data_IF_152678402317
#
_entry.id   IF_152678402317
#
_cell.length_a   1.000
_cell.length_b   1.000
_cell.length_c   1.000
_cell.angle_alpha   90.00
_cell.angle_beta   90.00
_cell.angle_gamma   90.00
#
_symmetry.space_group_name_H-M   'P 1'
#
loop_
_entity.id
_entity.type
_entity.pdbx_description
1 polymer ?
#
# COMPACT_ATOMS: atom_id res chain seq x y z
N UNK A 1 -8.12 -9.33 -13.31
CA UNK A 1 -7.54 -8.17 -12.33
C UNK A 1 -6.37 -7.49 -13.12
N UNK A 2 -6.27 -6.25 -12.90
CA UNK A 2 -5.13 -5.35 -13.54
C UNK A 2 -4.73 -4.39 -12.39
N UNK A 3 -3.34 -3.91 -13.01
CA UNK A 3 -2.54 -3.06 -11.77
C UNK A 3 -2.94 -1.90 -12.81
N UNK A 4 -3.67 -0.58 -11.95
CA UNK A 4 -3.43 0.96 -13.19
C UNK A 4 -2.58 1.28 -12.37
N UNK A 5 -1.66 2.29 -12.86
CA UNK A 5 -0.96 3.43 -12.39
C UNK A 5 -1.50 4.82 -12.26
N UNK A 6 -1.86 4.88 -11.45
CA UNK A 6 -2.94 6.47 -11.54
C UNK A 6 -2.53 7.73 -11.69
N UNK A 7 -0.95 7.73 -11.46
CA UNK A 7 0.08 8.73 -11.08
C UNK A 7 1.80 8.36 -11.15
N UNK A 8 2.60 9.31 -11.93
CA UNK A 8 3.52 8.94 -11.96
C UNK A 8 4.29 9.84 -10.50
N UNK A 9 3.87 11.19 -10.00
CA UNK A 9 4.37 11.40 -8.90
C UNK A 9 4.53 10.41 -7.72
N UNK A 10 5.63 10.22 -7.28
CA UNK A 10 6.39 9.81 -6.23
C UNK A 10 6.92 10.16 -5.02
N UNK A 11 6.84 10.37 -3.79
CA UNK A 11 7.33 11.26 -2.44
C UNK A 11 8.64 10.15 -2.15
N UNK A 12 8.93 9.03 -2.76
CA UNK A 12 9.71 7.84 -2.33
C UNK A 12 10.52 7.63 -3.15
N UNK A 13 12.01 6.90 -3.08
CA UNK A 13 13.05 6.38 -3.86
C UNK A 13 13.18 5.56 -3.57
N UNK A 14 12.53 4.17 -3.50
CA UNK A 14 12.68 2.87 -3.52
C UNK A 14 14.17 2.32 -4.14
N UNK A 15 14.55 1.57 -3.77
CA UNK A 15 16.10 1.38 -4.20
C UNK A 15 15.23 0.16 -5.46
N UNK A 16 14.27 -0.83 -5.09
CA UNK A 16 13.32 -1.43 -6.08
C UNK A 16 13.05 -0.80 -6.62
N UNK A 17 12.43 0.37 -7.11
CA UNK A 17 11.28 0.92 -7.85
C UNK A 17 11.99 0.65 -9.09
N UNK A 18 11.66 -0.15 -10.28
CA UNK A 18 11.11 -0.36 -11.51
C UNK A 18 11.12 0.88 -12.79
N UNK A 19 10.13 2.06 -12.20
CA UNK A 19 9.75 3.27 -12.66
C UNK A 19 10.43 4.41 -12.64
N UNK A 20 11.61 4.49 -12.13
CA UNK A 20 13.03 5.39 -11.96
C UNK A 20 12.69 6.24 -12.72
N UNK A 21 12.99 6.31 -13.86
CA UNK A 21 13.09 6.80 -15.28
C UNK A 21 11.35 7.64 -15.49
N UNK A 22 10.57 7.49 -15.05
CA UNK A 22 9.28 7.82 -15.42
C UNK A 22 8.85 8.82 -14.03
N UNK A 23 9.07 8.02 -13.07
CA UNK A 23 8.72 8.93 -11.92
C UNK A 23 9.00 10.37 -11.80
N UNK A 24 8.12 11.48 -11.36
CA UNK A 24 7.65 12.61 -11.04
C UNK A 24 8.20 13.37 -12.69
N UNK A 25 7.61 12.82 -13.75
CA UNK A 25 7.66 13.39 -15.00
C UNK A 25 6.46 14.06 -15.06
N UNK A 26 5.85 14.49 -16.13
CA UNK A 26 4.88 15.40 -16.53
C UNK A 26 3.70 14.14 -16.52
N UNK A 27 3.04 14.22 -15.97
CA UNK A 27 1.19 13.35 -15.89
C UNK A 27 1.01 13.39 -17.62
N UNK A 28 0.61 11.81 -17.41
CA UNK A 28 -0.01 11.46 -18.59
C UNK A 28 -1.16 11.26 -19.16
N UNK A 29 -1.90 11.12 -17.78
CA UNK A 29 -3.42 10.89 -17.59
C UNK A 29 -4.39 11.88 -17.22
N UNK A 30 -5.11 12.07 -17.36
CA UNK A 30 -6.53 12.97 -16.29
C UNK A 30 -7.52 12.10 -15.94
N UNK A 31 -7.71 12.54 -15.00
CA UNK A 31 -8.83 11.36 -13.81
C UNK A 31 -10.24 11.09 -14.97
N UNK A 32 -10.57 11.96 -16.19
CA UNK A 32 -11.42 11.63 -16.97
C UNK A 32 -10.63 10.07 -18.07
N UNK A 33 -9.81 10.33 -18.40
CA UNK A 33 -8.91 9.54 -18.99
C UNK A 33 -8.91 7.98 -18.44
N UNK A 34 -8.37 8.20 -16.69
CA UNK A 34 -8.32 6.88 -15.54
C UNK A 34 -9.76 6.32 -15.66
N UNK A 35 -10.99 7.33 -15.59
CA UNK A 35 -12.14 6.79 -15.75
C UNK A 35 -12.22 5.82 -16.89
N UNK A 36 -12.70 6.31 -18.10
CA UNK A 36 -12.15 6.13 -19.24
C UNK A 36 -11.23 4.39 -19.37
N UNK A 37 -10.20 4.13 -18.90
CA UNK A 37 -9.50 3.44 -18.97
C UNK A 37 -10.30 2.67 -18.27
N UNK A 38 -11.02 2.26 -17.13
CA UNK A 38 -11.71 1.63 -15.81
C UNK A 38 -12.62 1.11 -16.42
N UNK A 39 -13.56 1.64 -17.46
CA UNK A 39 -14.62 1.36 -18.21
C UNK A 39 -14.35 0.82 -19.39
N UNK A 40 -13.53 0.51 -19.67
CA UNK A 40 -12.85 0.22 -21.35
C UNK A 40 -12.45 -1.67 -20.18
N UNK A 41 -11.69 -1.63 -19.39
CA UNK A 41 -11.56 -2.92 -18.32
C UNK A 41 -12.81 -3.55 -18.40
N UNK A 42 -13.82 -2.51 -17.32
CA UNK A 42 -14.72 -3.11 -17.08
C UNK A 42 -15.58 -4.13 -17.97
N UNK A 43 -15.96 -3.47 -18.92
CA UNK A 43 -16.80 -3.95 -20.15
C UNK A 43 -15.91 -5.35 -21.01
N UNK A 44 -14.43 -5.71 -20.49
CA UNK A 44 -13.81 -6.76 -20.86
C UNK A 44 -13.96 -7.68 -20.09
N UNK A 45 -14.89 -8.17 -19.09
CA UNK A 45 -14.76 -8.66 -17.84
C UNK A 45 -14.13 -8.20 -16.47
N UNK A 46 -12.75 -7.13 -16.66
CA UNK A 46 -12.24 -7.11 -15.37
C UNK A 46 -12.95 -6.63 -14.10
N UNK A 47 -12.93 -7.90 -12.95
CA UNK A 47 -13.99 -7.13 -11.95
C UNK A 47 -13.05 -6.95 -10.60
N UNK A 48 -11.15 -7.06 -10.74
CA UNK A 48 -10.66 -6.49 -9.47
C UNK A 48 -9.58 -5.75 -10.29
N UNK A 49 -9.11 -4.70 -9.28
CA UNK A 49 -8.74 -3.54 -9.75
C UNK A 49 -7.57 -2.89 -8.85
N UNK A 50 -6.35 -2.94 -9.14
CA UNK A 50 -5.29 -2.38 -8.23
C UNK A 50 -4.59 -1.61 -9.08
N UNK A 51 -5.25 -0.15 -7.84
CA UNK A 51 -4.76 0.82 -8.42
C UNK A 51 -3.66 1.53 -7.81
N UNK A 52 -2.02 1.96 -8.69
CA UNK A 52 -0.87 1.79 -7.74
C UNK A 52 -0.28 3.08 -8.51
N UNK A 53 1.03 3.34 -8.68
CA UNK A 53 1.43 3.94 -9.93
C UNK A 53 2.20 5.19 -8.97
N UNK A 54 3.14 5.50 -9.24
CA UNK A 54 3.70 6.50 -8.12
C UNK A 54 3.73 6.00 -6.77
N UNK A 55 3.06 7.10 -5.82
CA UNK A 55 2.36 7.08 -5.11
C UNK A 55 0.79 6.97 -5.14
N UNK A 56 -0.28 6.34 -5.34
CA UNK A 56 -1.58 6.90 -5.47
C UNK A 56 -1.96 7.80 -4.84
N UNK A 57 -1.81 7.91 -3.25
CA UNK A 57 -2.37 9.13 -2.38
C UNK A 57 -1.70 10.25 -3.00
N UNK A 58 -0.76 10.36 -3.90
CA UNK A 58 -0.54 11.89 -4.27
C UNK A 58 -1.38 12.75 -4.98
N UNK A 59 -2.50 11.66 -5.67
CA UNK A 59 -3.63 11.91 -6.53
C UNK A 59 -4.70 11.69 -5.68
N UNK A 60 -4.94 11.41 -4.04
CA UNK A 60 -6.12 11.00 -3.49
C UNK A 60 -7.26 11.56 -3.92
N UNK A 61 -7.43 12.71 -4.61
CA UNK A 61 -8.98 13.15 -4.97
C UNK A 61 -9.31 11.98 -6.19
N UNK A 62 -8.76 12.43 -7.50
CA UNK A 62 -8.71 11.41 -8.93
C UNK A 62 -8.70 10.03 -8.20
N UNK A 63 -8.38 9.78 -7.01
CA UNK A 63 -8.48 8.40 -7.01
C UNK A 63 -9.56 7.77 -6.35
N UNK A 64 -9.86 8.40 -5.68
CA UNK A 64 -11.22 8.54 -4.87
C UNK A 64 -12.51 8.53 -5.79
N UNK A 65 -12.72 9.49 -6.95
CA UNK A 65 -13.57 9.86 -8.00
C UNK A 65 -13.19 8.60 -8.65
N UNK A 66 -12.08 7.62 -9.20
CA UNK A 66 -12.12 6.91 -9.77
C UNK A 66 -12.50 5.11 -9.36
N UNK A 67 -12.17 5.19 -8.05
CA UNK A 67 -13.02 4.00 -7.21
C UNK A 67 -14.35 4.08 -7.12
N UNK A 68 -15.03 5.13 -6.52
CA UNK A 68 -16.52 5.62 -6.91
C UNK A 68 -16.89 4.98 -8.29
N UNK A 69 -16.51 5.28 -9.40
CA UNK A 69 -16.72 4.84 -10.46
C UNK A 69 -16.78 3.55 -11.07
N UNK A 70 -15.70 2.70 -10.38
CA UNK A 70 -15.11 1.16 -10.44
C UNK A 70 -15.71 0.29 -9.63
N UNK A 71 -16.39 0.98 -8.30
CA UNK A 71 -17.18 0.15 -7.17
C UNK A 71 -18.43 -1.07 -7.56
N UNK A 72 -19.29 -0.18 -8.33
CA UNK A 72 -20.11 -0.79 -9.16
C UNK A 72 -19.70 -2.36 -9.77
N UNK A 73 -18.74 -2.13 -10.47
CA UNK A 73 -18.08 -3.52 -11.23
C UNK A 73 -17.05 -4.19 -10.73
N UNK A 74 -16.54 -3.59 -9.86
CA UNK A 74 -15.19 -4.22 -10.13
C UNK A 74 -14.81 -4.15 -8.58
N UNK A 75 -14.02 -5.14 -7.32
CA UNK A 75 -13.41 -4.89 -6.10
C UNK A 75 -12.30 -3.88 -6.49
N UNK A 76 -12.19 -3.06 -5.87
CA UNK A 76 -10.56 -2.11 -5.72
C UNK A 76 -10.31 -2.10 -4.69
N UNK A 77 -8.64 -1.95 -4.75
CA UNK A 77 -7.40 -2.30 -4.15
C UNK A 77 -6.66 -1.30 -4.24
N UNK A 78 -6.10 -0.76 -3.36
CA UNK A 78 -5.10 0.70 -3.36
C UNK A 78 -3.69 0.01 -2.89
N UNK A 79 -2.54 0.14 -4.03
CA UNK A 79 -1.23 -0.25 -3.55
C UNK A 79 -0.38 0.69 -3.12
N UNK A 80 0.09 0.79 -1.96
CA UNK A 80 0.45 2.25 -2.03
C UNK A 80 2.17 1.59 -0.36
N UNK A 81 3.27 2.71 -0.31
CA UNK A 81 3.90 3.14 0.43
C UNK A 81 3.28 3.00 1.77
N UNK A 82 2.12 3.44 2.50
CA UNK A 82 1.40 4.07 3.54
C UNK A 82 2.08 5.61 3.17
N UNK A 83 2.63 5.89 2.75
CA UNK A 83 2.69 7.73 2.49
C UNK A 83 1.57 8.36 2.44
N UNK A 84 1.57 9.32 3.09
CA UNK A 84 0.02 9.84 3.65
C UNK A 84 -1.47 9.09 3.90
N UNK A 85 -0.74 8.15 4.08
CA UNK A 85 -2.31 6.84 4.72
C UNK A 85 -3.05 7.16 6.18
N UNK A 86 -3.10 8.01 6.38
CA UNK A 86 -3.87 8.67 7.77
C UNK A 86 -5.74 7.93 7.79
N UNK A 87 -5.81 8.26 8.87
CA UNK A 87 -6.99 7.71 9.26
C UNK A 87 -7.81 8.95 7.96
N UNK A 88 -7.96 10.36 8.15
CA UNK A 88 -8.35 11.35 7.12
C UNK A 88 -8.73 10.80 5.65
N UNK A 89 -7.55 10.01 5.63
CA UNK A 89 -7.20 9.40 3.98
C UNK A 89 -7.69 8.25 3.65
N UNK A 90 -7.59 7.40 4.70
CA UNK A 90 -8.13 5.90 4.53
C UNK A 90 -9.58 5.77 4.98
N UNK A 91 -9.74 6.40 5.65
CA UNK A 91 -11.96 6.81 6.19
C UNK A 91 -12.50 6.90 4.10
N UNK A 92 -12.32 8.40 3.81
CA UNK A 92 -12.87 8.40 2.46
C UNK A 92 -12.02 7.64 0.90
N UNK A 93 -11.31 6.74 1.68
CA UNK A 93 -11.16 5.58 0.20
C UNK A 93 -12.21 4.15 0.56
N UNK A 94 -12.23 3.64 2.27
CA UNK A 94 -12.86 3.22 2.17
C UNK A 94 -14.55 3.14 1.87
N UNK A 95 -15.58 4.75 2.44
CA UNK A 95 -16.57 5.16 1.85
C UNK A 95 -16.63 4.81 0.25
N UNK A 96 -15.56 5.68 -0.78
CA UNK A 96 -15.32 5.66 -1.96
C UNK A 96 -15.60 4.11 -2.70
N UNK A 97 -15.30 3.14 -1.77
CA UNK A 97 -15.83 1.87 -2.23
C UNK A 97 -14.60 0.71 -2.23
N UNK A 98 -13.05 1.65 -1.52
CA UNK A 98 -11.97 0.77 -1.66
C UNK A 98 -11.97 -0.62 -0.67
N UNK A 99 -12.05 -1.72 -1.61
CA UNK A 99 -12.23 -3.12 -0.77
C UNK A 99 -11.00 -3.34 0.41
N UNK A 100 -9.53 -2.89 -0.24
CA UNK A 100 -8.41 -3.33 0.57
C UNK A 100 -7.19 -2.26 0.16
N UNK A 101 -6.05 -2.39 1.00
CA UNK A 101 -5.26 -1.65 0.91
C UNK A 101 -3.79 -2.86 0.92
N UNK A 102 -2.46 -2.84 -0.37
CA UNK A 102 -1.79 -3.24 -0.33
C UNK A 102 -0.54 -2.47 0.37
N UNK A 103 -0.11 -2.49 1.48
CA UNK A 103 0.86 -1.65 2.27
C UNK A 103 2.18 -2.23 2.60
N UNK A 104 3.04 -1.40 1.66
CA UNK A 104 4.58 -1.79 0.96
C UNK A 104 5.61 -1.66 2.23
N UNK A 105 5.70 -2.35 2.98
CA UNK A 105 6.83 -2.57 4.32
C UNK A 105 7.92 -3.88 3.98
N UNK A 106 8.92 -3.57 3.59
CA UNK A 106 10.08 -4.22 3.04
C UNK A 106 10.96 -4.84 4.49
N UNK A 107 11.22 -4.02 5.58
CA UNK A 107 11.78 -4.32 7.02
C UNK A 107 10.85 -4.07 7.92
N UNK A 108 11.12 -5.24 9.23
CA UNK A 108 10.05 -5.25 10.27
C UNK A 108 11.29 -4.22 11.28
N UNK A 109 12.52 -3.65 10.82
CA UNK A 109 13.19 -2.05 11.51
C UNK A 109 13.06 -0.98 10.58
N UNK A 110 12.69 0.32 11.46
CA UNK A 110 12.28 1.42 10.26
C UNK A 110 13.59 1.84 9.90
N UNK A 111 15.17 1.83 10.31
CA UNK A 111 16.42 2.46 9.99
C UNK A 111 16.87 1.16 8.48
N UNK A 112 16.36 -0.05 8.57
CA UNK A 112 16.73 -0.88 7.48
C UNK A 112 15.77 -0.37 6.02
N UNK A 113 14.46 -0.63 6.37
CA UNK A 113 13.20 -0.25 5.47
C UNK A 113 13.13 1.30 5.15
N UNK A 114 13.34 2.40 6.09
CA UNK A 114 13.53 3.55 5.28
C UNK A 114 14.71 3.80 4.79
N UNK A 115 15.73 3.42 4.89
CA UNK A 115 16.82 3.48 4.10
C UNK A 115 16.52 2.50 2.63
N UNK A 116 15.96 1.70 2.38
CA UNK A 116 15.50 0.76 1.13
C UNK A 116 14.78 1.72 0.39
N UNK A 117 14.11 2.60 0.98
CA UNK A 117 13.24 3.77 0.34
C UNK A 117 13.29 4.95 0.32
N UNK A 118 14.79 5.21 0.73
CA UNK A 118 15.30 6.64 0.78
C UNK A 118 14.44 7.47 0.69
N UNK A 119 13.94 7.26 2.44
CA UNK A 119 12.62 8.11 2.99
C UNK A 119 12.42 7.93 4.45
N UNK A 120 13.00 8.88 5.20
CA UNK A 120 13.27 8.61 6.74
C UNK A 120 11.48 9.11 6.92
N UNK A 121 11.25 8.22 8.22
CA UNK A 121 10.07 7.67 8.93
C UNK A 121 9.06 7.49 8.16
N UNK A 122 9.22 6.86 6.63
CA UNK A 122 8.30 5.87 5.99
C UNK A 122 7.85 4.91 6.68
N UNK A 123 8.37 4.07 7.36
CA UNK A 123 8.32 2.79 8.26
C UNK A 123 7.23 3.58 9.08
N UNK A 124 7.05 4.18 9.97
CA UNK A 124 6.21 4.70 10.97
C UNK A 124 4.26 5.25 9.98
N UNK A 125 5.10 5.77 8.54
CA UNK A 125 3.79 6.03 8.10
C UNK A 125 2.80 4.91 7.69
N UNK A 126 3.82 3.76 7.21
CA UNK A 126 3.46 2.66 6.59
C UNK A 126 2.57 1.87 8.02
N UNK A 127 3.59 1.55 9.05
CA UNK A 127 2.49 1.28 10.22
C UNK A 127 1.60 2.27 10.43
N UNK A 128 1.58 2.83 10.67
CA UNK A 128 0.07 4.27 11.16
C UNK A 128 -0.43 3.65 10.37
N UNK A 129 -0.66 3.92 8.61
CA UNK A 129 -1.81 3.61 7.74
C UNK A 129 -2.14 1.81 7.38
N UNK A 130 -1.49 0.91 7.70
CA UNK A 130 -1.84 -0.42 7.92
C UNK A 130 -2.75 -0.18 9.36
N UNK A 131 -2.91 0.72 10.32
CA UNK A 131 -3.49 0.74 11.56
C UNK A 131 -4.96 1.29 11.38
N UNK A 132 -5.19 2.63 10.37
CA UNK A 132 -6.03 3.13 9.70
C UNK A 132 -6.64 2.77 8.85
N UNK A 133 -6.50 1.80 8.02
CA UNK A 133 -6.97 1.25 6.83
C UNK A 133 -7.62 -0.07 8.08
N UNK A 134 -6.77 -0.80 8.93
CA UNK A 134 -7.65 -2.04 9.50
C UNK A 134 -9.06 -1.36 10.57
N UNK A 135 -8.81 0.41 11.37
CA UNK A 135 -9.81 0.76 11.85
C UNK A 135 -10.85 1.08 10.78
N UNK A 136 -10.49 1.16 9.27
CA UNK A 136 -11.81 1.69 8.31
C UNK A 136 -12.22 0.55 7.77
N UNK A 137 -11.70 -0.81 8.36
CA UNK A 137 -12.93 -1.84 8.09
C UNK A 137 -12.54 -1.96 6.37
N UNK A 138 -11.35 -1.81 6.24
CA UNK A 138 -10.87 -2.20 4.57
C UNK A 138 -9.84 -3.43 5.34
N UNK A 139 -9.89 -4.22 3.61
CA UNK A 139 -8.80 -5.80 4.21
C UNK A 139 -7.21 -4.87 3.97
N UNK A 140 -6.77 -5.21 4.77
CA UNK A 140 -5.42 -4.61 4.65
C UNK A 140 -4.65 -5.75 4.60
N UNK A 141 -3.37 -5.96 3.49
CA UNK A 141 -2.39 -6.42 3.54
C UNK A 141 -1.12 -6.38 3.51
N UNK A 142 0.38 -6.71 3.89
CA UNK A 142 1.20 -6.16 3.82
C UNK A 142 2.06 -6.85 2.25
N UNK A 143 2.64 -5.78 1.20
CA UNK A 143 3.97 -6.32 0.67
C UNK A 143 5.35 -6.61 1.40
N UNK A 144 6.40 -7.01 0.51
CA UNK A 144 7.40 -6.96 1.19
C UNK A 144 8.41 -7.21 -0.50
N UNK A 145 8.93 -6.52 -0.15
CA UNK A 145 10.48 -6.62 -2.08
C UNK A 145 11.56 -7.71 -0.94
N UNK A 146 11.41 -8.98 -1.07
CA UNK A 146 12.71 -9.70 -0.52
C UNK A 146 13.81 -9.23 -1.02
N UNK A 147 14.73 -9.18 -0.51
CA UNK A 147 16.36 -9.26 -1.24
C UNK A 147 17.46 -10.04 0.00
N UNK A 148 18.42 -10.37 -0.86
CA UNK A 148 19.45 -11.22 -0.22
C UNK A 148 19.87 -10.80 1.46
N UNK A 149 19.96 -9.31 1.64
CA UNK A 149 20.27 -8.87 2.66
C UNK A 149 18.99 -8.79 3.78
N UNK A 150 17.47 -9.19 3.35
CA UNK A 150 16.70 -8.94 3.77
C UNK A 150 15.76 -10.57 4.32
N UNK A 151 16.30 -11.34 3.84
CA UNK A 151 16.46 -12.66 4.39
C UNK A 151 17.68 -13.79 4.35
N UNK A 152 18.31 -13.05 5.41
CA UNK A 152 19.77 -13.71 6.12
C UNK A 152 19.47 -13.36 7.38
N UNK A 153 19.91 -14.21 8.36
CA UNK A 153 20.34 -14.26 9.75
C UNK A 153 18.57 -13.65 10.68
N UNK A 154 17.87 -14.99 10.80
CA UNK A 154 17.08 -15.02 11.36
C UNK A 154 15.68 -14.13 11.05
N UNK A 155 15.89 -12.86 9.73
CA UNK A 155 14.76 -12.59 8.56
C UNK A 155 13.94 -13.26 7.69
N UNK A 156 12.99 -12.69 7.69
CA UNK A 156 12.02 -13.58 6.90
C UNK A 156 11.99 -14.89 6.58
N UNK A 157 13.40 -15.63 6.71
CA UNK A 157 13.28 -17.32 6.85
C UNK A 157 13.79 -17.46 8.21
N UNK A 158 13.31 -18.07 9.10
CA UNK A 158 14.19 -18.72 10.62
C UNK A 158 13.29 -19.66 11.13
N UNK A 159 14.02 -20.51 11.20
CA UNK A 159 14.00 -21.56 11.99
C UNK A 159 12.61 -22.45 13.29
N UNK A 160 12.56 -21.15 13.76
CA UNK A 160 11.80 -20.81 14.63
C UNK A 160 10.46 -20.00 14.72
N UNK A 161 9.58 -20.73 13.97
CA UNK A 161 7.77 -21.05 13.96
C UNK A 161 7.51 -21.54 15.44
N UNK A 162 7.99 -21.06 16.51
CA UNK A 162 7.55 -20.98 17.53
C UNK A 162 5.67 -21.30 17.65
N UNK A 163 4.91 -22.25 17.68
CA UNK A 163 3.59 -22.40 17.92
C UNK A 163 3.11 -21.62 18.94
N UNK A 164 2.03 -20.68 18.46
CA UNK A 164 0.77 -20.12 19.28
C UNK A 164 -0.12 -19.53 18.88
N UNK A 165 -1.16 -20.54 18.86
CA UNK A 165 -2.83 -20.41 18.79
C UNK A 165 -3.69 -18.81 18.24
N UNK A 166 -4.30 -19.50 17.15
CA UNK A 166 -5.71 -19.42 17.00
C UNK A 166 -6.29 -17.94 17.13
N UNK A 167 -6.42 -17.67 15.42
CA UNK A 167 -7.18 -16.78 14.92
C UNK A 167 -7.02 -15.24 14.14
N UNK A 168 -6.46 -15.42 12.82
CA UNK A 168 -5.98 -14.29 11.47
C UNK A 168 -4.91 -13.49 12.39
N UNK A 169 -3.82 -13.74 12.14
CA UNK A 169 -2.23 -12.70 11.98
C UNK A 169 -1.85 -13.88 10.83
N UNK A 170 -1.09 -13.08 9.79
CA UNK A 170 -0.53 -13.86 8.60
C UNK A 170 1.43 -12.99 9.69
N UNK A 171 1.98 -14.19 9.77
CA UNK A 171 3.18 -13.51 10.41
C UNK A 171 4.20 -13.32 9.41
N UNK A 172 3.83 -11.78 8.66
CA UNK A 172 4.81 -11.17 8.17
C UNK A 172 5.15 -10.25 9.61
N UNK A 173 6.11 -10.56 10.11
CA UNK A 173 7.05 -9.97 11.54
C UNK A 173 6.79 -8.50 11.24
N UNK A 174 6.19 -7.71 11.14
CA UNK A 174 6.11 -6.28 12.02
C UNK A 174 5.43 -6.76 13.11
N UNK A 175 5.64 -6.37 14.14
CA UNK A 175 4.99 -6.29 15.77
C UNK A 175 4.58 -5.00 16.00
N UNK A 176 3.30 -4.87 15.51
CA UNK A 176 2.50 -3.90 15.68
C UNK A 176 1.86 -3.98 16.35
N UNK A 177 2.01 -4.93 17.65
CA UNK A 177 1.35 -4.54 19.30
C UNK A 177 1.69 -3.10 19.92
N UNK A 178 0.36 -2.45 18.98
CA UNK A 178 -0.03 -1.39 20.38
C UNK A 178 -0.18 -1.40 21.88
N UNK A 179 1.15 -1.53 22.30
CA UNK A 179 0.96 -1.20 24.33
C UNK A 179 2.52 -1.40 24.05
N UNK A 180 3.65 -0.59 24.81
CA UNK A 180 3.35 0.16 25.87
C UNK A 180 3.79 1.57 25.70
N UNK A 181 3.75 2.78 25.90
CA UNK A 181 4.03 3.96 26.54
C UNK A 181 3.45 3.92 27.91
N UNK A 182 4.74 4.01 28.65
CA UNK A 182 4.74 4.20 30.46
C UNK A 182 6.47 4.08 30.70
N UNK A 183 6.89 5.45 30.57
CA UNK A 183 8.33 4.83 31.71
C UNK A 183 7.94 5.45 33.28
N UNK A 184 8.74 4.24 33.78
CA UNK A 184 8.64 3.80 34.94
C UNK A 184 10.37 4.38 35.64
#
# INVERSE_FOLDING_TARGET
MIFLAVTRKCPIRCEHCFEWDNLNQRETFTREQLVQIVDLYQRQGVNQIHFAGGEPLARLRDLIEVIVFARAKSDCYVVTSGFNLTWENALPLKIAGCKGVIVSIDHYLADRHDRFRHHAGIFDQAVAGVRASVEAGMVTAVSVCATREFIDGDHLIGDKVSETTSSAQIKVLININTTDASPG
#
